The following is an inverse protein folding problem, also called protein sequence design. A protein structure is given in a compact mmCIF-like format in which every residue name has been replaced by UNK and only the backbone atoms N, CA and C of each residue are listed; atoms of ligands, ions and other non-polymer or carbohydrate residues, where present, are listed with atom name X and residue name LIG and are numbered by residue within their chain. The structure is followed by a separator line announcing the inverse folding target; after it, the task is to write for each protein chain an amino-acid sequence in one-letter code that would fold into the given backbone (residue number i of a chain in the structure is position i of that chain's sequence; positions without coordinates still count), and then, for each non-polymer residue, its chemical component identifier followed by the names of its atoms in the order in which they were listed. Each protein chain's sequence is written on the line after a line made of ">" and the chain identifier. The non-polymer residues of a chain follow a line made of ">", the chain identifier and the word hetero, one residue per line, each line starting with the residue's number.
data_IF_846540992038
#
_entry.id   IF_846540992038
#
_cell.length_a   1.000
_cell.length_b   1.000
_cell.length_c   1.000
_cell.angle_alpha   90.00
_cell.angle_beta   90.00
_cell.angle_gamma   90.00
#
_symmetry.space_group_name_H-M   'P 1'
#
loop_
_entity.id
_entity.type
_entity.pdbx_description
1 polymer ?
#
# COMPACT_ATOMS: atom_id res chain seq x y z
N UNK A 1 -21.40 -15.25 -8.31
CA UNK A 1 -19.89 -14.40 -8.61
C UNK A 1 -20.68 -13.29 -7.05
N UNK A 2 -19.88 -12.98 -6.41
CA UNK A 2 -19.92 -11.83 -4.93
C UNK A 2 -20.49 -10.81 -5.63
N UNK A 3 -21.64 -10.40 -4.93
CA UNK A 3 -22.49 -8.98 -5.28
C UNK A 3 -21.85 -8.16 -3.70
N UNK A 4 -20.88 -7.98 -3.82
CA UNK A 4 -20.04 -7.17 -2.57
C UNK A 4 -19.76 -5.97 -3.29
N UNK A 5 -20.54 -4.82 -3.58
CA UNK A 5 -20.58 -3.20 -4.28
C UNK A 5 -19.14 -2.51 -3.93
N UNK A 6 -18.25 -3.10 -2.39
CA UNK A 6 -17.19 -1.94 -2.36
C UNK A 6 -16.02 -2.94 -3.51
N UNK A 7 -16.11 -4.25 -3.67
CA UNK A 7 -15.32 -4.88 -5.08
C UNK A 7 -15.50 -3.86 -6.44
N UNK A 8 -16.73 -3.68 -6.76
CA UNK A 8 -17.41 -3.76 -8.13
C UNK A 8 -16.96 -2.12 -8.51
N UNK A 9 -16.63 -1.26 -7.12
CA UNK A 9 -16.20 0.35 -7.88
C UNK A 9 -14.69 -0.07 -7.90
N UNK A 10 -13.98 -0.60 -7.78
CA UNK A 10 -12.34 -0.94 -7.70
C UNK A 10 -11.82 -0.36 -9.13
N UNK A 11 -11.28 0.57 -9.90
CA UNK A 11 -10.97 0.21 -10.93
C UNK A 11 -9.49 -0.38 -10.99
N UNK A 12 -8.63 0.07 -9.87
CA UNK A 12 -7.23 -0.74 -10.24
C UNK A 12 -7.19 -1.37 -8.99
N UNK A 13 -5.97 -2.74 -9.59
CA UNK A 13 -6.14 -3.76 -8.12
C UNK A 13 -4.05 -3.67 -7.96
N UNK A 14 -4.11 -3.44 -7.18
CA UNK A 14 -2.51 -4.15 -6.99
C UNK A 14 -1.96 -4.27 -5.18
N UNK A 15 -1.01 -4.82 -5.43
CA UNK A 15 0.21 -5.53 -4.36
C UNK A 15 0.98 -4.41 -3.69
N UNK A 16 0.91 -4.74 -2.34
CA UNK A 16 1.69 -3.73 -1.78
C UNK A 16 3.31 -4.76 -1.85
N UNK A 17 4.19 -3.55 -2.34
CA UNK A 17 5.60 -4.20 -2.60
C UNK A 17 6.53 -5.23 -1.56
N UNK A 18 6.91 -6.11 -1.91
CA UNK A 18 8.07 -6.68 -0.85
C UNK A 18 8.98 -5.94 -0.39
N UNK A 19 9.81 -6.54 0.74
CA UNK A 19 10.66 -5.55 1.35
C UNK A 19 12.15 -6.15 0.56
N UNK A 20 11.79 -6.32 -0.64
CA UNK A 20 13.01 -6.69 -1.87
C UNK A 20 12.34 -6.28 -3.06
N UNK A 21 13.41 -5.05 -4.04
CA UNK A 21 12.45 -4.63 -5.13
C UNK A 21 12.57 -5.86 -5.91
N UNK A 22 13.43 -6.90 -6.13
CA UNK A 22 13.55 -7.67 -7.07
C UNK A 22 12.62 -8.98 -6.94
N UNK A 23 11.95 -8.60 -5.79
CA UNK A 23 10.85 -9.70 -5.45
C UNK A 23 9.15 -9.63 -6.30
N UNK A 24 9.24 -9.65 -7.68
CA UNK A 24 7.89 -9.17 -8.25
C UNK A 24 6.71 -10.31 -8.52
N UNK A 25 6.91 -11.64 -8.05
CA UNK A 25 5.88 -12.77 -7.72
C UNK A 25 6.00 -12.91 -6.58
N UNK A 26 4.85 -12.97 -6.20
CA UNK A 26 4.66 -13.11 -4.36
C UNK A 26 3.69 -14.21 -4.32
N UNK A 27 3.43 -15.08 -3.65
CA UNK A 27 2.10 -15.64 -3.17
C UNK A 27 0.80 -14.32 -3.60
N UNK A 28 0.56 -13.22 -2.78
CA UNK A 28 -0.14 -12.11 -3.28
C UNK A 28 -0.62 -11.42 -3.69
N UNK A 29 1.03 -11.19 -4.97
CA UNK A 29 0.48 -11.29 -6.53
C UNK A 29 -0.06 -11.85 -7.45
N UNK A 30 -0.07 -13.33 -7.26
CA UNK A 30 -0.75 -14.74 -7.44
C UNK A 30 -2.14 -14.20 -7.62
N UNK A 31 -2.48 -14.08 -6.20
CA UNK A 31 -4.18 -14.00 -5.41
C UNK A 31 -4.49 -12.84 -5.77
N UNK A 32 -4.35 -11.53 -6.36
CA UNK A 32 -4.57 -10.24 -6.63
C UNK A 32 -4.82 -10.46 -8.34
N UNK A 33 -4.10 -11.47 -9.12
CA UNK A 33 -4.69 -11.91 -10.59
C UNK A 33 -5.79 -12.40 -10.53
N UNK A 34 -6.03 -13.66 -9.51
CA UNK A 34 -6.73 -14.22 -9.03
C UNK A 34 -8.33 -13.90 -9.18
N UNK A 35 -7.93 -13.01 -8.28
CA UNK A 35 -9.28 -11.85 -7.74
C UNK A 35 -9.56 -11.20 -8.93
N UNK A 36 -8.55 -10.21 -9.32
CA UNK A 36 -9.19 -9.49 -10.05
C UNK A 36 -9.75 -10.34 -11.49
N UNK A 37 -9.50 -11.76 -11.79
CA UNK A 37 -9.80 -12.76 -12.93
C UNK A 37 -11.64 -12.79 -12.44
N UNK A 38 -11.50 -13.19 -11.29
CA UNK A 38 -12.66 -13.33 -11.12
C UNK A 38 -13.68 -12.04 -10.88
N UNK A 39 -13.31 -11.22 -10.24
CA UNK A 39 -14.38 -9.73 -10.20
C UNK A 39 -14.37 -9.02 -11.76
N UNK A 40 -12.91 -8.86 -12.40
CA UNK A 40 -13.05 -7.84 -13.67
C UNK A 40 -13.44 -8.47 -15.11
N UNK A 41 -12.91 -9.80 -14.52
CA UNK A 41 -13.31 -10.75 -15.55
C UNK A 41 -11.69 -10.58 -16.71
N UNK A 42 -10.65 -9.59 -16.41
CA UNK A 42 -9.88 -9.38 -16.81
C UNK A 42 -8.63 -10.17 -17.12
N UNK A 43 -7.82 -11.55 -17.51
CA UNK A 43 -6.86 -12.06 -17.95
C UNK A 43 -5.66 -12.04 -18.03
N UNK A 44 -5.43 -10.62 -18.31
CA UNK A 44 -3.95 -9.84 -18.19
C UNK A 44 -3.46 -9.54 -16.82
N UNK A 45 -2.47 -10.11 -16.48
CA UNK A 45 -1.51 -9.11 -15.01
C UNK A 45 -1.41 -7.66 -15.86
N UNK A 46 -1.98 -6.64 -14.49
CA UNK A 46 -1.81 -5.35 -14.82
C UNK A 46 -0.26 -5.44 -14.41
N UNK A 47 0.36 -3.98 -14.54
CA UNK A 47 1.73 -2.98 -13.65
C UNK A 47 0.94 -3.17 -12.37
N UNK A 48 2.45 -3.25 -11.87
CA UNK A 48 2.41 -2.73 -10.36
C UNK A 48 1.89 -1.27 -9.84
N UNK A 49 1.47 -1.39 -9.24
CA UNK A 49 1.11 0.58 -8.90
C UNK A 49 2.49 0.65 -8.32
N UNK A 50 2.37 0.12 -6.72
CA UNK A 50 3.30 0.43 -6.20
C UNK A 50 4.92 0.04 -6.48
N UNK A 51 5.71 0.55 -6.58
CA UNK A 51 7.33 0.16 -7.11
C UNK A 51 8.01 0.40 -5.77
N UNK A 52 9.06 -0.60 -5.51
CA UNK A 52 9.59 -0.36 -4.43
C UNK A 52 11.39 -0.31 -5.46
N UNK A 53 11.85 0.81 -4.93
CA UNK A 53 12.82 1.45 -5.77
C UNK A 53 14.81 0.68 -4.89
N UNK A 54 14.48 0.49 -3.65
CA UNK A 54 15.46 0.42 -3.19
C UNK A 54 15.10 -0.88 -2.08
N UNK A 55 15.76 -1.76 -1.49
CA UNK A 55 15.52 -2.26 -0.63
C UNK A 55 15.16 -1.70 0.72
N UNK A 56 14.78 -2.58 1.75
CA UNK A 56 14.63 -1.96 3.31
C UNK A 56 15.40 -2.11 3.43
N UNK A 57 15.75 -1.58 4.67
CA UNK A 57 16.67 -1.81 5.62
C UNK A 57 16.18 -3.06 6.40
N UNK A 58 17.26 -4.10 6.54
CA UNK A 58 16.66 -5.04 7.13
C UNK A 58 16.52 -4.92 9.08
N UNK A 59 15.46 -5.09 9.16
CA UNK A 59 14.62 -5.20 10.69
C UNK A 59 15.84 -5.87 11.79
N UNK A 60 16.98 -6.24 11.22
CA UNK A 60 17.45 -7.18 12.44
C UNK A 60 18.26 -6.33 13.24
N UNK A 61 18.64 -5.26 12.76
CA UNK A 61 19.46 -4.26 13.58
C UNK A 61 19.11 -3.30 14.17
N UNK A 62 18.09 -3.34 14.27
CA UNK A 62 17.27 -1.77 14.59
C UNK A 62 16.82 -1.81 16.23
N UNK A 63 17.29 -1.12 17.39
CA UNK A 63 16.74 -1.62 18.67
C UNK A 63 15.05 -1.07 18.59
N UNK A 64 14.44 -1.27 19.56
CA UNK A 64 12.74 -1.48 19.57
C UNK A 64 12.58 -0.16 19.67
N UNK A 65 13.01 1.11 20.03
CA UNK A 65 13.01 2.44 20.37
C UNK A 65 13.11 2.97 18.85
N UNK A 66 14.03 2.49 18.04
CA UNK A 66 14.32 2.89 16.80
C UNK A 66 12.99 2.38 15.77
N UNK A 67 12.49 1.12 15.93
CA UNK A 67 11.50 0.70 15.56
C UNK A 67 9.76 1.81 15.33
N UNK A 68 9.71 2.46 16.77
CA UNK A 68 8.93 3.17 17.11
C UNK A 68 9.42 4.57 16.15
N UNK A 69 10.24 4.76 16.35
CA UNK A 69 10.60 6.24 15.69
C UNK A 69 10.16 6.07 13.95
N UNK A 70 10.63 5.16 12.76
CA UNK A 70 10.97 4.86 11.56
C UNK A 70 9.37 4.22 10.82
N UNK A 71 7.96 4.54 11.36
CA UNK A 71 6.77 3.80 11.32
C UNK A 71 6.35 3.26 9.96
N UNK A 72 5.59 4.38 9.01
CA UNK A 72 5.69 4.84 7.72
C UNK A 72 6.78 5.15 6.53
N UNK A 73 7.93 5.90 7.67
CA UNK A 73 8.99 6.58 6.95
C UNK A 73 9.68 5.64 6.06
N UNK A 74 10.10 4.31 6.03
CA UNK A 74 10.92 2.99 6.04
C UNK A 74 10.05 2.71 4.56
N UNK A 75 9.05 3.45 4.47
CA UNK A 75 7.93 2.53 3.18
C UNK A 75 8.19 4.13 2.05
N UNK A 76 7.93 5.11 2.86
CA UNK A 76 8.00 6.57 1.89
C UNK A 76 9.65 6.52 1.60
N UNK A 77 10.59 6.23 2.39
CA UNK A 77 11.96 6.22 1.54
C UNK A 77 12.22 5.05 0.09
N UNK A 78 11.69 4.43 0.20
CA UNK A 78 11.95 3.48 -0.95
C UNK A 78 10.35 3.26 -1.76
N UNK A 79 9.57 3.34 -1.53
CA UNK A 79 8.40 3.62 -2.71
C UNK A 79 8.12 4.77 -3.35
N UNK A 80 7.93 4.25 -4.86
CA UNK A 80 6.78 5.60 -5.67
C UNK A 80 5.77 4.76 -6.20
N UNK A 81 4.67 5.86 -6.48
CA UNK A 81 3.82 5.26 -7.29
C UNK A 81 4.58 5.08 -9.17
N UNK A 82 4.05 3.84 -9.52
CA UNK A 82 4.22 3.81 -10.63
C UNK A 82 4.17 4.72 -11.85
N UNK A 83 5.06 5.16 -12.63
CA UNK A 83 5.32 6.60 -13.24
C UNK A 83 4.31 6.12 -14.51
N UNK A 84 4.11 4.92 -15.21
CA UNK A 84 3.18 4.68 -16.29
C UNK A 84 1.74 4.51 -15.59
N UNK A 85 1.67 4.55 -14.70
CA UNK A 85 -0.04 4.48 -13.95
C UNK A 85 0.10 5.97 -13.32
N UNK A 86 0.79 6.56 -12.71
CA UNK A 86 0.53 7.93 -12.02
C UNK A 86 -0.75 8.55 -12.66
N UNK A 87 -0.79 9.36 -13.68
CA UNK A 87 -2.27 10.24 -14.54
C UNK A 87 -3.31 9.21 -14.80
N UNK A 88 -3.17 8.19 -14.76
CA UNK A 88 -4.50 6.87 -14.60
C UNK A 88 -4.89 6.66 -13.23
N UNK A 89 -4.41 7.24 -12.12
CA UNK A 89 -4.51 7.09 -10.67
C UNK A 89 -5.74 7.72 -10.44
N UNK A 90 -5.49 8.97 -11.31
CA UNK A 90 -6.36 10.44 -10.78
C UNK A 90 -7.83 10.08 -10.66
N UNK A 91 -8.72 10.26 -9.77
CA UNK A 91 -10.09 10.22 -9.75
C UNK A 91 -10.52 8.75 -9.03
N UNK A 92 -9.74 7.75 -9.33
CA UNK A 92 -10.07 6.17 -9.07
C UNK A 92 -10.26 5.89 -8.13
N UNK A 93 -10.98 4.87 -7.76
CA UNK A 93 -11.12 4.11 -6.62
C UNK A 93 -9.57 2.66 -6.91
N UNK A 94 -8.52 2.73 -5.77
CA UNK A 94 -7.23 1.84 -5.88
C UNK A 94 -7.57 0.92 -4.92
N UNK A 95 -7.33 -0.29 -5.14
CA UNK A 95 -7.29 -1.69 -4.33
C UNK A 95 -5.90 -1.84 -4.39
N UNK A 96 -4.92 -2.27 -3.01
CA UNK A 96 -3.96 -2.48 -2.49
C UNK A 96 -4.10 -3.77 -1.58
N UNK A 97 -3.31 -4.74 -2.32
CA UNK A 97 -3.58 -6.10 -1.70
C UNK A 97 -2.13 -6.32 -0.87
N UNK A 98 -2.04 -6.91 0.30
CA UNK A 98 -1.41 -7.41 1.21
C UNK A 98 -1.51 -8.68 1.96
N UNK A 99 -0.40 -9.48 2.17
CA UNK A 99 -0.72 -10.82 2.93
C UNK A 99 -0.86 -10.60 4.87
N UNK A 100 -0.60 -9.75 5.18
CA UNK A 100 -0.84 -9.80 6.78
C UNK A 100 -0.91 -8.33 7.05
N UNK A 101 -1.73 -7.51 7.75
CA UNK A 101 -1.57 -6.25 8.51
C UNK A 101 -1.07 -6.30 9.68
N UNK A 102 0.18 -5.44 10.52
CA UNK A 102 0.37 -5.66 11.99
C UNK A 102 0.02 -4.61 12.40
N UNK A 103 0.73 -3.37 12.49
CA UNK A 103 0.39 -2.01 13.09
C UNK A 103 -0.46 -1.41 12.23
N UNK A 104 -0.13 -1.77 10.73
CA UNK A 104 -0.87 -0.72 9.79
C UNK A 104 -0.40 0.16 8.85
N UNK A 105 1.12 0.44 9.29
CA UNK A 105 2.14 1.58 9.01
C UNK A 105 1.91 1.62 7.03
N UNK A 106 2.04 0.26 6.52
CA UNK A 106 2.39 0.09 5.51
C UNK A 106 1.01 0.20 4.51
N UNK A 107 -0.23 -0.19 5.03
CA UNK A 107 -1.59 0.25 4.25
C UNK A 107 -1.42 1.90 4.57
N UNK A 108 -1.09 2.73 5.67
CA UNK A 108 -1.04 4.56 5.83
C UNK A 108 -0.27 4.90 4.48
N UNK A 109 1.05 3.68 4.44
CA UNK A 109 1.90 4.50 3.29
C UNK A 109 1.60 4.49 2.50
N UNK A 110 0.81 3.61 1.62
CA UNK A 110 0.37 3.04 0.62
C UNK A 110 -1.18 4.09 0.10
N UNK A 111 -2.03 4.82 1.53
CA UNK A 111 -3.23 5.75 1.52
C UNK A 111 -2.71 6.96 0.94
N UNK A 112 -1.48 7.02 1.92
CA UNK A 112 -0.87 8.67 1.74
C UNK A 112 -0.29 8.84 0.06
N UNK A 113 0.39 7.72 -0.52
CA UNK A 113 1.26 8.09 -1.46
C UNK A 113 0.04 8.16 -2.49
N UNK A 114 -0.93 7.19 -2.67
CA UNK A 114 -1.97 6.90 -3.67
C UNK A 114 -3.50 8.56 -3.58
N UNK A 115 -3.10 8.93 -2.04
CA UNK A 115 -3.94 10.30 -2.49
C UNK A 115 -3.20 11.38 -2.75
N UNK A 116 -2.30 11.51 -2.89
CA UNK A 116 -1.00 12.60 -3.13
C UNK A 116 -0.95 12.03 -4.41
N UNK A 117 -0.77 10.50 -5.27
CA UNK A 117 -1.47 10.69 -6.83
C UNK A 117 -2.83 10.77 -7.14
N UNK A 118 -3.54 11.43 -6.63
CA UNK A 118 -4.90 11.86 -6.66
C UNK A 118 -5.94 11.00 -6.71
N UNK A 119 -5.79 9.74 -6.45
CA UNK A 119 -6.45 8.41 -5.89
C UNK A 119 -8.24 9.26 -5.31
N UNK A 120 -9.29 8.68 -6.18
CA UNK A 120 -10.39 8.98 -5.05
C UNK A 120 -11.02 8.49 -3.49
N UNK A 121 -10.45 7.10 -3.91
CA UNK A 121 -10.46 6.26 -2.91
C UNK A 121 -9.09 4.96 -2.79
N UNK A 122 -9.20 5.11 -1.47
CA UNK A 122 -7.83 4.05 -1.39
C UNK A 122 -8.69 2.87 -0.63
N UNK A 123 -8.44 1.16 -1.06
CA UNK A 123 -8.76 0.24 0.04
C UNK A 123 -7.74 -0.19 0.02
N UNK A 124 -7.49 -1.16 1.05
CA UNK A 124 -6.10 -1.67 1.72
C UNK A 124 -6.96 -3.26 2.08
N UNK A 125 -6.63 -4.20 1.54
CA UNK A 125 -7.39 -5.31 1.14
C UNK A 125 -6.13 -6.28 2.19
N UNK A 126 -6.04 -6.85 3.21
CA UNK A 126 -5.41 -8.12 4.14
C UNK A 126 -6.05 -9.24 3.91
N UNK A 127 -5.58 -10.84 4.16
CA UNK A 127 -5.61 -11.84 4.37
C UNK A 127 -5.73 -11.85 5.67
N UNK A 128 -5.00 -11.08 6.92
CA UNK A 128 -5.05 -11.53 8.01
C UNK A 128 -4.36 -10.23 8.85
N UNK A 129 -4.80 -9.94 10.21
CA UNK A 129 -4.30 -9.18 10.93
C UNK A 129 -3.61 -9.62 12.08
N UNK A 130 -2.50 -9.49 12.39
CA UNK A 130 -1.52 -9.85 13.57
C UNK A 130 -1.95 -8.83 14.53
N UNK A 131 -1.93 -8.75 16.03
CA UNK A 131 -2.19 -7.91 17.21
C UNK A 131 -3.35 -7.00 16.92
N UNK A 132 -3.79 -6.14 18.26
CA UNK A 132 -4.85 -5.57 18.32
C UNK A 132 -4.95 -4.17 17.74
N UNK A 133 -4.00 -3.69 17.79
CA UNK A 133 -4.01 -2.12 17.39
C UNK A 133 -3.61 -1.68 16.07
N UNK A 134 -4.08 -0.44 15.39
CA UNK A 134 -4.19 0.11 14.04
C UNK A 134 -3.68 1.25 14.58
N UNK A 135 -2.62 1.85 13.88
CA UNK A 135 -2.08 3.65 13.84
C UNK A 135 -2.59 3.90 12.54
N UNK A 136 -3.44 4.70 12.77
CA UNK A 136 -3.50 5.73 11.42
C UNK A 136 -2.74 7.00 11.79
N UNK A 137 -1.93 6.63 10.26
CA UNK A 137 -0.67 8.20 10.04
C UNK A 137 -1.06 9.30 9.60
N UNK A 138 -0.54 10.44 10.01
CA UNK A 138 -1.25 11.52 8.86
C UNK A 138 0.31 11.90 8.75
N UNK A 139 0.76 12.35 7.30
CA UNK A 139 1.67 12.52 6.07
C UNK A 139 1.34 13.28 5.47
N UNK A 140 2.06 15.09 5.51
CA UNK A 140 2.62 15.72 4.62
C UNK A 140 3.26 15.51 3.03
N UNK A 141 3.11 15.38 2.40
CA UNK A 141 3.76 14.79 0.98
C UNK A 141 3.83 16.03 0.08
N UNK A 142 4.66 16.00 -0.22
CA UNK A 142 5.20 17.71 -1.89
C UNK A 142 5.61 16.64 -2.22
N UNK A 143 5.81 16.75 -3.75
CA UNK A 143 6.33 16.22 -4.90
C UNK A 143 5.34 15.71 -5.74
N UNK A 144 6.54 15.13 -6.71
CA UNK A 144 5.95 14.08 -7.39
C UNK A 144 5.91 12.74 -7.01
N UNK A 145 5.42 12.25 -6.20
CA UNK A 145 5.03 10.81 -6.16
C UNK A 145 5.42 9.77 -6.81
N UNK A 146 5.87 9.96 -8.16
CA UNK A 146 6.00 8.45 -9.18
C UNK A 146 7.67 8.69 -9.57
N UNK A 147 8.49 9.70 -9.01
CA UNK A 147 10.02 10.16 -9.03
C UNK A 147 10.38 10.56 -8.11
N UNK A 148 10.44 11.70 -7.32
CA UNK A 148 11.26 12.50 -5.95
C UNK A 148 9.80 13.11 -5.24
N UNK A 149 9.59 13.13 -4.44
CA UNK A 149 8.75 13.59 -2.87
C UNK A 149 9.39 13.52 -1.77
N UNK A 150 9.19 14.25 -0.97
CA UNK A 150 9.15 14.77 0.40
C UNK A 150 8.17 14.10 1.34
N UNK A 151 8.21 14.17 2.58
CA UNK A 151 7.65 13.76 3.71
C UNK A 151 7.42 14.36 5.03
N UNK A 152 6.26 14.62 5.39
CA UNK A 152 6.37 15.22 6.80
C UNK A 152 5.57 14.22 7.64
N UNK A 153 5.57 13.43 8.83
CA UNK A 153 5.40 13.17 9.70
C UNK A 153 4.14 13.96 10.03
N UNK A 154 2.57 14.12 10.55
CA UNK A 154 1.87 15.39 11.38
C UNK A 154 1.94 14.67 12.76
N UNK A 155 1.09 14.05 12.33
CA UNK A 155 0.43 12.69 14.02
C UNK A 155 -0.19 11.21 13.60
N UNK A 156 -0.64 11.10 14.73
CA UNK A 156 -0.68 9.36 14.58
C UNK A 156 -1.90 9.31 15.74
N UNK A 157 -3.27 8.93 15.38
CA UNK A 157 -4.29 8.30 15.59
C UNK A 157 -4.33 6.78 15.99
N UNK A 158 -3.78 5.63 17.26
CA UNK A 158 -3.65 5.02 17.53
C UNK A 158 -5.23 4.14 17.90
N UNK A 159 -5.68 2.99 16.95
CA UNK A 159 -6.98 2.67 17.17
C UNK A 159 -7.03 0.92 18.06
N UNK A 160 -7.01 1.21 19.23
CA UNK A 160 -6.91 -0.07 19.75
C UNK A 160 -8.37 -1.11 19.93
N UNK A 161 -8.50 -2.22 20.40
CA UNK A 161 -10.01 -3.21 20.90
C UNK A 161 -10.68 -2.82 19.57
N UNK A 162 -11.03 -2.61 18.75
CA UNK A 162 -12.25 -2.71 17.84
C UNK A 162 -12.43 -3.52 17.04
N UNK A 163 -11.64 -4.59 17.12
CA UNK A 163 -11.91 -5.83 16.09
C UNK A 163 -12.53 -7.05 17.04
#
# INVERSE_FOLDING_TARGET
>A
VTTNPYFDKIDYWGTFPSSKPDNTVTSVSFLKEALRVLIDGKPRRGPEILIRQMPMRSKHNSSSTLRLINKSDKDFDTLIVNPALVDKIKGKVICIIDDYITNGYSAESAKHLLFAAGAKEVIFLSFGKFGRKYHSTNYQIKGDVSKKYSYQFVDEIPYGDTF
#
